data_IF_728811251545
#
_entry.id   IF_728811251545
#
_cell.length_a   1.000
_cell.length_b   1.000
_cell.length_c   1.000
_cell.angle_alpha   90.00
_cell.angle_beta   90.00
_cell.angle_gamma   90.00
#
_symmetry.space_group_name_H-M   'P 1'
#
loop_
_entity.id
_entity.type
_entity.pdbx_description
1 polymer ?
#
# COMPACT_ATOMS: atom_id res chain seq x y z
N UNK A 1 6.57 -9.15 9.05
CA UNK A 1 5.60 -8.98 7.78
C UNK A 1 4.78 -8.15 8.73
N UNK A 2 3.77 -7.58 8.14
CA UNK A 2 2.49 -6.87 8.46
C UNK A 2 1.50 -7.61 9.05
N UNK A 3 0.70 -7.50 9.73
CA UNK A 3 -0.67 -7.86 9.97
C UNK A 3 -1.94 -7.76 8.94
N UNK A 4 -3.17 -8.91 8.75
CA UNK A 4 -3.35 -8.83 7.85
C UNK A 4 -4.39 -7.63 7.38
N UNK A 5 -4.76 -7.69 8.53
CA UNK A 5 -5.85 -6.43 9.05
C UNK A 5 -4.99 -5.21 10.13
N UNK A 6 -4.07 -4.65 9.11
CA UNK A 6 -3.29 -3.99 9.81
C UNK A 6 -4.17 -2.49 10.01
N UNK A 7 -4.04 -2.02 10.98
CA UNK A 7 -4.62 -0.99 11.71
C UNK A 7 -3.35 0.11 11.80
N UNK A 8 -4.50 1.11 11.15
CA UNK A 8 -4.05 2.51 11.09
C UNK A 8 -4.48 3.67 11.30
N UNK A 9 -4.13 4.82 11.59
CA UNK A 9 -4.90 5.80 12.29
C UNK A 9 -4.57 7.14 11.55
N UNK A 10 -5.73 8.09 11.03
CA UNK A 10 -5.70 8.92 9.98
C UNK A 10 -6.47 9.63 10.49
N UNK A 11 -5.51 11.24 9.99
CA UNK A 11 -6.10 12.66 10.53
C UNK A 11 -5.78 13.60 9.19
N UNK A 12 -7.15 14.03 8.40
CA UNK A 12 -6.86 14.65 6.87
C UNK A 12 -5.82 13.92 6.00
N UNK A 13 -4.72 14.33 5.94
CA UNK A 13 -3.61 13.38 4.71
C UNK A 13 -2.91 12.62 5.51
N UNK A 14 -2.72 12.56 6.92
CA UNK A 14 -2.08 12.00 7.33
C UNK A 14 -2.27 10.49 7.70
N UNK A 15 -0.83 9.64 7.59
CA UNK A 15 -1.59 8.59 8.40
C UNK A 15 -0.14 7.73 9.23
N UNK A 16 -0.29 6.97 10.17
CA UNK A 16 0.24 6.29 11.05
C UNK A 16 -0.17 5.27 11.70
N UNK A 17 1.28 3.90 12.04
CA UNK A 17 0.81 2.82 12.73
C UNK A 17 0.39 2.47 13.95
N UNK A 18 0.34 3.53 14.80
CA UNK A 18 -0.18 4.24 15.99
C UNK A 18 -1.04 5.30 16.60
N UNK A 19 -1.88 4.21 17.52
CA UNK A 19 -2.90 5.43 17.71
C UNK A 19 -2.56 6.77 18.16
N UNK A 20 -3.20 8.14 18.00
CA UNK A 20 -2.94 9.24 18.55
C UNK A 20 -4.49 9.94 18.60
N UNK A 21 -4.68 10.56 19.36
CA UNK A 21 -5.79 11.94 19.85
C UNK A 21 -6.44 12.91 18.28
N UNK A 22 -7.28 12.42 17.98
CA UNK A 22 -8.23 12.77 17.08
C UNK A 22 -7.75 12.53 15.62
N UNK A 23 -6.82 11.26 15.45
CA UNK A 23 -6.84 10.40 14.13
C UNK A 23 -7.69 9.64 14.72
N UNK A 24 -8.76 8.97 13.22
CA UNK A 24 -9.71 8.06 13.34
C UNK A 24 -8.96 6.55 12.94
N UNK A 25 -9.43 5.76 13.61
CA UNK A 25 -8.55 3.87 13.57
C UNK A 25 -9.70 3.30 12.17
N UNK A 26 -8.53 3.39 11.25
CA UNK A 26 -9.13 2.08 9.86
C UNK A 26 -8.44 1.03 9.71
N UNK A 27 -8.87 -0.15 9.33
CA UNK A 27 -8.20 -1.26 9.00
C UNK A 27 -7.51 -1.23 7.34
N UNK A 28 -6.37 -0.94 6.97
CA UNK A 28 -5.89 -1.25 5.60
C UNK A 28 -6.24 -2.92 5.24
N UNK A 29 -6.45 -3.19 4.46
CA UNK A 29 -6.23 -4.62 3.90
C UNK A 29 -4.93 -4.74 3.17
N UNK A 30 -4.33 -5.90 3.80
CA UNK A 30 -2.88 -6.04 3.75
C UNK A 30 -2.93 -7.83 3.04
N UNK A 31 -2.34 -7.91 2.27
CA UNK A 31 -2.25 -8.86 1.40
C UNK A 31 -0.88 -9.99 1.26
N UNK A 32 -0.74 -11.05 2.22
CA UNK A 32 0.42 -11.59 2.71
C UNK A 32 0.79 -12.69 1.83
N UNK A 33 0.32 -12.63 0.54
CA UNK A 33 0.37 -14.17 -0.11
C UNK A 33 2.30 -14.13 -0.62
N UNK A 34 2.87 -13.15 -0.76
CA UNK A 34 3.80 -13.68 -0.57
C UNK A 34 5.05 -13.51 0.90
N UNK A 35 5.78 -15.03 1.38
CA UNK A 35 5.91 -15.29 2.57
C UNK A 35 7.36 -15.61 2.36
N UNK A 36 8.29 -15.66 1.15
CA UNK A 36 9.69 -15.36 1.40
C UNK A 36 9.96 -14.60 1.59
N UNK A 37 11.75 -14.27 1.19
CA UNK A 37 12.75 -13.25 2.25
C UNK A 37 13.59 -12.88 0.71
N UNK A 38 13.82 -12.01 0.72
CA UNK A 38 13.66 -10.47 1.48
C UNK A 38 12.17 -10.43 1.00
N UNK A 39 10.92 -9.46 1.39
CA UNK A 39 9.94 -9.07 0.48
C UNK A 39 9.64 -7.62 1.20
N UNK A 40 8.69 -6.46 0.17
CA UNK A 40 8.28 -5.37 0.92
C UNK A 40 7.03 -5.58 0.45
N UNK A 41 6.15 -4.21 1.08
CA UNK A 41 4.67 -3.71 0.35
C UNK A 41 4.69 -2.90 -0.83
N UNK A 42 3.43 -2.74 -1.61
CA UNK A 42 3.03 -2.09 -2.65
C UNK A 42 1.93 -1.64 -1.94
N UNK A 43 1.43 -0.29 -2.26
CA UNK A 43 0.76 -0.03 -1.52
C UNK A 43 -0.48 -0.18 -3.09
N UNK A 44 -2.07 0.34 -3.00
CA UNK A 44 -2.56 0.02 -4.35
C UNK A 44 -3.34 1.35 -3.88
N UNK A 45 -3.42 2.65 -4.58
CA UNK A 45 -3.92 3.28 -5.01
C UNK A 45 -4.86 4.12 -6.03
N UNK A 46 -6.02 4.76 -5.82
CA UNK A 46 -7.15 5.17 -6.87
C UNK A 46 -7.48 6.63 -6.71
N UNK A 47 -7.58 6.88 -7.91
CA UNK A 47 -8.37 8.60 -7.84
C UNK A 47 -10.10 8.33 -7.59
N UNK A 48 -10.46 7.06 -7.40
CA UNK A 48 -12.05 6.64 -6.20
C UNK A 48 -11.85 7.20 -4.84
N UNK A 49 -12.99 7.86 -4.79
CA UNK A 49 -12.77 7.35 -2.92
C UNK A 49 -13.51 6.41 -2.74
N UNK A 50 -14.31 6.08 -3.41
CA UNK A 50 -15.42 4.41 -2.92
C UNK A 50 -14.67 3.42 -2.06
N UNK A 51 -14.89 3.16 -1.29
CA UNK A 51 -13.86 1.47 -0.89
C UNK A 51 -12.42 2.15 -0.22
N UNK A 52 -12.08 3.33 -0.01
CA UNK A 52 -10.60 3.72 -0.03
C UNK A 52 -10.74 3.66 1.34
N UNK A 53 -9.24 3.50 2.38
CA UNK A 53 -8.98 3.43 3.32
C UNK A 53 -8.83 4.85 3.79
N UNK A 54 -7.67 5.50 3.25
CA UNK A 54 -7.63 6.99 3.25
C UNK A 54 -7.06 7.84 1.90
N UNK A 55 -7.05 8.90 2.55
CA UNK A 55 -6.23 9.94 1.48
C UNK A 55 -4.89 10.50 2.00
N UNK A 56 -4.01 10.25 0.32
CA UNK A 56 -2.56 10.89 0.54
C UNK A 56 -2.65 12.54 0.37
N UNK A 57 -4.06 12.84 -0.01
CA UNK A 57 -4.01 14.66 -0.96
C UNK A 57 -4.32 13.88 -2.19
N UNK A 58 -4.58 15.29 -2.92
CA UNK A 58 -4.55 15.60 -4.26
C UNK A 58 -5.35 14.53 -5.20
N UNK A 59 -6.45 14.41 -4.43
CA UNK A 59 -7.22 13.04 -5.03
C UNK A 59 -6.71 11.75 -5.46
N UNK A 60 -6.05 10.98 -4.32
CA UNK A 60 -5.35 10.40 -4.25
C UNK A 60 -5.35 9.74 -2.93
N UNK A 61 -6.11 8.08 -2.88
CA UNK A 61 -6.47 7.86 -2.42
C UNK A 61 -5.88 6.15 -1.95
N UNK A 62 -5.27 5.63 -0.52
CA UNK A 62 -4.77 4.26 -0.49
C UNK A 62 -6.21 3.11 -0.51
N UNK A 63 -6.20 2.20 -1.14
CA UNK A 63 -6.89 0.86 -0.97
C UNK A 63 -6.75 -0.66 -0.77
N UNK A 64 -5.19 -0.57 -0.59
CA UNK A 64 -4.53 -1.91 0.17
C UNK A 64 -3.56 -1.64 0.03
N UNK A 65 -2.57 -2.71 0.30
CA UNK A 65 -1.33 -3.10 0.36
C UNK A 65 -0.98 -4.75 0.46
N UNK A 66 -0.05 -4.80 -1.33
CA UNK A 66 0.63 -6.33 -1.29
C UNK A 66 1.69 -6.33 -0.46
N UNK A 67 2.33 -7.86 -0.39
CA UNK A 67 3.70 -8.16 -0.19
C UNK A 67 3.85 -8.93 -1.59
N UNK A 68 5.33 -8.24 -1.46
CA UNK A 68 5.78 -8.98 -2.94
C UNK A 68 7.52 -9.19 -2.56
N UNK A 69 7.98 -10.10 -3.60
CA UNK A 69 9.52 -10.35 -3.48
C UNK A 69 9.91 -9.21 -3.40
N UNK A 70 10.99 -8.86 -2.86
CA UNK A 70 11.74 -7.12 -3.05
C UNK A 70 12.19 -6.48 -1.58
N UNK A 71 12.73 -5.74 -1.78
CA UNK A 71 13.70 -4.71 -0.76
C UNK A 71 13.14 -3.87 -0.61
N UNK A 72 13.25 -2.87 0.47
CA UNK A 72 13.25 -1.37 1.01
C UNK A 72 14.77 -0.96 0.68
N UNK A 73 14.58 0.09 -0.57
CA UNK A 73 15.76 1.10 -0.64
C UNK A 73 15.22 2.40 -0.10
N UNK A 74 15.80 2.66 1.29
CA UNK A 74 14.71 3.87 2.19
C UNK A 74 13.84 3.74 2.29
N UNK A 75 12.66 4.01 2.13
CA UNK A 75 11.07 4.04 2.28
C UNK A 75 10.62 3.51 1.00
N UNK A 76 11.37 3.26 0.27
CA UNK A 76 10.83 2.76 -1.18
C UNK A 76 10.65 0.98 -1.47
N UNK A 77 9.68 0.51 -1.31
CA UNK A 77 9.74 -0.86 -2.03
C UNK A 77 9.91 -0.80 -3.25
N UNK A 78 11.21 -1.52 -3.13
CA UNK A 78 11.50 -2.00 -4.79
C UNK A 78 11.79 -3.53 -5.08
N UNK A 79 10.21 -3.77 -5.69
CA UNK A 79 9.82 -5.46 -5.98
C UNK A 79 10.90 -5.96 -7.16
N UNK A 80 11.53 -7.42 -6.56
CA UNK A 80 12.03 -7.84 -7.68
C UNK A 80 11.65 -7.59 -9.03
N UNK A 81 12.85 -7.22 -9.71
CA UNK A 81 13.11 -6.86 -11.54
C UNK A 81 12.43 -5.05 -11.70
N UNK A 82 12.54 -4.71 -10.89
CA UNK A 82 12.03 -3.60 -10.93
C UNK A 82 12.68 -1.97 -10.01
N UNK A 83 13.82 -2.31 -9.57
CA UNK A 83 14.68 -1.95 -8.90
C UNK A 83 15.21 -0.57 -8.80
N UNK A 84 15.04 0.01 -10.78
CA UNK A 84 15.23 1.55 -11.15
C UNK A 84 13.75 1.67 -12.10
N UNK A 85 12.75 1.09 -11.62
CA UNK A 85 11.66 1.08 -12.58
C UNK A 85 10.22 1.94 -11.93
N UNK A 86 9.67 3.13 -12.16
CA UNK A 86 8.66 2.81 -12.14
C UNK A 86 7.37 2.05 -12.01
N UNK A 87 6.81 1.83 -11.18
CA UNK A 87 6.11 0.50 -10.71
C UNK A 87 4.67 0.97 -11.11
N UNK A 88 4.21 2.46 -11.23
CA UNK A 88 2.83 3.02 -11.11
C UNK A 88 2.66 3.09 -12.17
N UNK A 89 2.76 2.82 -13.70
CA UNK A 89 2.57 3.21 -14.95
C UNK A 89 2.43 0.98 -15.24
N UNK A 90 2.92 0.08 -14.70
CA UNK A 90 3.13 -1.25 -14.58
C UNK A 90 1.80 -1.91 -14.65
N UNK A 91 0.88 -2.78 -15.89
CA UNK A 91 -0.08 -3.28 -15.96
C UNK A 91 0.07 -4.26 -14.96
N UNK A 92 1.01 -5.46 -14.88
CA UNK A 92 1.13 -6.34 -13.91
C UNK A 92 0.78 -6.03 -12.57
N UNK A 93 1.04 -4.92 -11.58
CA UNK A 93 0.53 -4.50 -10.46
C UNK A 93 -0.97 -3.98 -10.67
N UNK A 94 -1.50 -3.51 -11.42
CA UNK A 94 -3.14 -3.29 -11.62
C UNK A 94 -3.69 -4.59 -11.87
N UNK A 95 -3.17 -6.08 -12.76
CA UNK A 95 -3.90 -7.00 -12.53
C UNK A 95 -3.56 -7.85 -10.76
N UNK A 96 -2.22 -7.68 -10.48
CA UNK A 96 -2.25 -8.30 -8.92
C UNK A 96 -3.28 -7.78 -7.89
N UNK A 97 -3.38 -5.94 -8.27
CA UNK A 97 -4.56 -5.58 -7.34
C UNK A 97 -6.02 -6.23 -7.80
N UNK A 98 -6.16 -5.93 -8.66
CA UNK A 98 -7.53 -6.25 -9.62
C UNK A 98 -8.02 -7.77 -8.64
N UNK A 99 -6.96 -9.18 -8.78
CA UNK A 99 -7.02 -10.15 -8.14
C UNK A 99 -7.12 -10.28 -6.59
N UNK A 100 -5.94 -9.42 -6.05
CA UNK A 100 -5.89 -9.64 -4.50
C UNK A 100 -6.82 -8.62 -4.09
N UNK A 101 -7.10 -7.69 -4.13
CA UNK A 101 -8.35 -6.72 -3.83
C UNK A 101 -9.16 -6.30 -4.70
N UNK A 102 -10.09 -7.78 -5.15
CA UNK A 102 -11.13 -7.07 -6.22
C UNK A 102 -12.26 -6.13 -5.52
N UNK A 103 -12.40 -6.03 -4.24
CA UNK A 103 -13.44 -4.74 -3.78
C UNK A 103 -13.54 -3.64 -4.36
N UNK A 104 -11.80 -3.49 -4.30
CA UNK A 104 -11.30 -1.91 -4.00
C UNK A 104 -10.78 -1.77 -5.55
N UNK A 105 -10.36 -2.63 -6.24
CA UNK A 105 -8.98 -2.26 -7.40
C UNK A 105 -9.37 -2.96 -8.56
N UNK A 106 -10.54 -3.31 -8.84
CA UNK A 106 -11.50 -4.08 -9.68
C UNK A 106 -10.96 -3.27 -11.20
N UNK A 107 -11.10 -1.53 -10.66
CA UNK A 107 -11.07 -0.55 -11.97
C UNK A 107 -9.97 0.21 -12.21
N UNK A 108 -8.63 -0.13 -12.12
CA UNK A 108 -7.76 0.19 -12.14
C UNK A 108 -6.87 0.97 -10.76
N UNK A 109 -6.63 0.30 -9.92
CA UNK A 109 -5.54 0.84 -8.56
C UNK A 109 -4.37 0.94 -9.83
N UNK A 110 -3.50 1.56 -9.20
CA UNK A 110 -1.81 1.60 -9.44
C UNK A 110 -1.06 1.40 -8.24
N UNK A 111 -0.01 1.19 -8.35
CA UNK A 111 1.53 0.41 -7.47
C UNK A 111 1.98 1.78 -7.23
N UNK A 112 2.22 1.82 -5.41
CA UNK A 112 3.50 2.76 -5.44
C UNK A 112 4.31 2.37 -4.13
N UNK A 113 5.31 2.46 -3.82
CA UNK A 113 6.34 1.98 -3.14
C UNK A 113 6.55 2.38 -1.52
N UNK A 114 6.11 3.96 -1.42
CA UNK A 114 6.43 4.53 0.16
C UNK A 114 5.35 3.83 1.18
N UNK A 115 5.85 2.39 1.83
CA UNK A 115 5.05 2.09 2.43
C UNK A 115 6.71 1.60 3.39
N UNK A 116 7.70 1.45 3.18
CA UNK A 116 8.78 1.37 4.41
C UNK A 116 8.44 2.32 6.17
N UNK A 117 8.20 3.38 5.66
CA UNK A 117 7.85 3.83 7.15
C UNK A 117 6.80 2.86 7.70
N UNK A 118 6.17 2.17 8.02
CA UNK A 118 5.43 1.07 8.43
C UNK A 118 6.07 0.66 9.43
N UNK A 119 7.63 0.19 8.93
CA UNK A 119 9.40 -0.16 9.79
C UNK A 119 9.76 0.84 10.38
N UNK A 120 9.64 1.70 10.67
CA UNK A 120 10.43 3.05 11.16
C UNK A 120 11.41 3.08 10.18
N UNK A 121 11.57 2.84 8.55
CA UNK A 121 12.59 3.15 7.76
C UNK A 121 12.05 4.59 7.59
N UNK A 122 13.87 5.70 7.34
CA UNK A 122 13.82 7.05 6.85
C UNK A 122 14.40 6.87 5.60
#
# INVERSE_FOLDING_TARGET
>A
MLPANFKVYVRDNVVVNVSYPGFEEKTLPTVNKFIGYPGCYVAAYSRRKEKSVYSVGGDIYVMGQVRVPGGYQERICLPVGYEKVDISADPKFKLIFAKLLPSACKEGCWAGGDTGGWFGIQ
#
